data_IF_330414145629
#
_entry.id   IF_330414145629
#
_cell.length_a   1.000
_cell.length_b   1.000
_cell.length_c   1.000
_cell.angle_alpha   90.00
_cell.angle_beta   90.00
_cell.angle_gamma   90.00
#
_symmetry.space_group_name_H-M   'P 1'
#
loop_
_entity.id
_entity.type
_entity.pdbx_description
1 polymer ?
#
# COMPACT_ATOMS: atom_id res chain seq x y z
N UNK A 1 -26.62 -16.43 -2.25
CA UNK A 1 -25.84 -16.77 -3.56
C UNK A 1 -24.99 -17.98 -3.25
N UNK A 2 -25.33 -19.13 -3.84
CA UNK A 2 -24.73 -19.97 -3.51
C UNK A 2 -22.89 -20.22 -3.82
N UNK A 3 -22.61 -20.11 -2.71
CA UNK A 3 -20.83 -20.79 -2.51
C UNK A 3 -20.32 -21.57 -1.97
N UNK A 4 -20.40 -22.88 -3.08
CA UNK A 4 -19.66 -23.69 -2.94
C UNK A 4 -18.58 -23.89 -2.69
N UNK A 5 -18.56 -24.25 -1.32
CA UNK A 5 -16.64 -24.73 -0.90
C UNK A 5 -15.60 -24.89 -1.90
N UNK A 6 -15.77 -25.30 -3.05
CA UNK A 6 -14.80 -25.33 -3.90
C UNK A 6 -14.24 -24.15 -4.77
N UNK A 7 -14.60 -23.07 -4.41
CA UNK A 7 -13.65 -21.53 -5.19
C UNK A 7 -13.22 -20.53 -4.15
N UNK A 8 -13.31 -20.95 -2.42
CA UNK A 8 -12.28 -20.26 -2.02
C UNK A 8 -10.69 -20.80 -1.85
N UNK A 9 -9.63 -20.43 -1.56
CA UNK A 9 -8.14 -20.92 -1.55
C UNK A 9 -8.00 -20.37 0.17
N UNK A 10 -8.41 -21.30 1.22
CA UNK A 10 -7.74 -21.06 2.65
C UNK A 10 -6.84 -20.83 2.84
N UNK A 11 -5.82 -21.14 2.08
CA UNK A 11 -4.37 -21.06 2.04
C UNK A 11 -3.95 -19.48 1.91
N UNK A 12 -4.44 -19.21 0.69
CA UNK A 12 -4.21 -17.44 0.21
C UNK A 12 -5.17 -16.79 0.77
N UNK A 13 -5.95 -17.11 1.79
CA UNK A 13 -7.05 -16.38 2.43
C UNK A 13 -5.97 -16.21 3.86
N UNK A 14 -5.47 -17.13 4.82
CA UNK A 14 -4.40 -17.45 5.55
C UNK A 14 -3.03 -16.03 5.55
N UNK A 15 -2.58 -16.20 4.39
CA UNK A 15 -1.37 -15.71 3.48
C UNK A 15 -1.69 -13.72 3.94
N UNK A 16 -3.18 -13.58 3.24
CA UNK A 16 -3.39 -12.58 2.84
C UNK A 16 -3.74 -11.82 4.49
N UNK A 17 -4.21 -12.71 5.83
CA UNK A 17 -4.46 -12.17 6.67
C UNK A 17 -3.39 -12.05 7.25
N UNK A 18 -2.43 -12.83 7.83
CA UNK A 18 -1.05 -13.10 7.77
C UNK A 18 -0.02 -11.56 7.37
N UNK A 19 -0.13 -11.14 6.15
CA UNK A 19 0.63 -10.08 5.51
C UNK A 19 -0.33 -8.58 5.60
N UNK A 20 -1.51 -8.79 5.84
CA UNK A 20 -2.05 -7.58 6.26
C UNK A 20 -2.47 -7.22 7.87
N UNK A 21 -2.62 -8.05 8.64
CA UNK A 21 -2.82 -7.92 10.13
C UNK A 21 -1.84 -8.15 10.64
N UNK A 22 -1.14 -9.25 10.83
CA UNK A 22 -0.21 -9.49 11.59
C UNK A 22 1.52 -8.29 12.31
N UNK A 23 1.43 -7.51 11.23
CA UNK A 23 2.62 -6.27 11.27
C UNK A 23 2.47 -5.48 12.12
N UNK A 24 0.82 -5.23 12.28
CA UNK A 24 0.58 -4.01 13.09
C UNK A 24 0.44 -5.15 14.86
N UNK A 25 -0.23 -6.17 14.67
CA UNK A 25 -0.96 -7.00 15.53
C UNK A 25 0.46 -7.30 16.33
N UNK A 26 2.03 -7.64 15.82
CA UNK A 26 2.99 -7.56 16.24
C UNK A 26 3.44 -6.25 17.28
N UNK A 27 3.30 -5.63 16.34
CA UNK A 27 3.75 -4.24 16.81
C UNK A 27 3.02 -3.81 17.95
N UNK A 28 2.14 -3.84 18.38
CA UNK A 28 1.08 -3.39 19.91
C UNK A 28 1.43 -4.56 20.85
N UNK A 29 1.21 -5.29 20.20
CA UNK A 29 1.20 -6.69 21.38
C UNK A 29 2.50 -7.55 22.16
N UNK A 30 3.11 -7.30 21.50
CA UNK A 30 4.80 -7.29 21.74
C UNK A 30 5.77 -6.08 22.04
N UNK A 31 4.86 -5.11 21.93
CA UNK A 31 5.47 -3.77 22.24
C UNK A 31 6.94 -3.20 21.42
N UNK A 32 6.57 -4.14 20.50
CA UNK A 32 7.87 -3.81 19.26
C UNK A 32 8.27 -2.63 19.02
N UNK A 33 9.51 -2.19 18.65
CA UNK A 33 10.03 -1.19 18.58
C UNK A 33 9.64 -0.19 16.94
N UNK A 34 9.50 -1.24 15.98
CA UNK A 34 9.21 -1.51 14.82
C UNK A 34 8.03 -2.72 14.12
N UNK A 35 7.49 -2.00 13.61
CA UNK A 35 6.73 -2.72 12.07
C UNK A 35 7.08 -3.77 11.31
N UNK A 36 8.75 -3.95 11.54
CA UNK A 36 9.82 -4.49 10.38
C UNK A 36 9.64 -6.16 11.52
N UNK A 37 9.32 -5.81 12.64
CA UNK A 37 9.66 -7.48 13.26
C UNK A 37 8.44 -8.39 12.98
N UNK A 38 7.23 -7.61 12.92
CA UNK A 38 5.71 -8.12 12.51
C UNK A 38 5.54 -8.37 11.35
N UNK A 39 5.83 -7.37 10.00
CA UNK A 39 6.31 -7.94 8.85
C UNK A 39 7.33 -9.29 8.58
N UNK A 40 8.72 -9.36 9.38
CA UNK A 40 9.25 -10.30 9.38
C UNK A 40 8.63 -11.58 9.97
N UNK A 41 7.82 -11.83 10.62
CA UNK A 41 6.87 -12.70 11.19
C UNK A 41 6.05 -13.20 10.46
N UNK A 42 5.18 -12.19 9.62
CA UNK A 42 4.33 -12.65 8.24
C UNK A 42 5.52 -13.25 7.14
N UNK A 43 6.36 -12.60 7.14
CA UNK A 43 7.28 -13.39 5.84
C UNK A 43 7.93 -14.88 5.69
N UNK A 44 8.15 -15.29 7.16
CA UNK A 44 8.42 -16.38 8.02
C UNK A 44 7.46 -17.24 7.75
N UNK A 45 6.04 -16.44 8.35
CA UNK A 45 4.98 -17.31 8.15
C UNK A 45 4.56 -18.16 6.57
N UNK A 46 4.75 -16.65 5.72
CA UNK A 46 4.46 -16.93 4.47
C UNK A 46 5.10 -18.03 3.92
N UNK A 47 6.46 -18.58 3.88
CA UNK A 47 7.41 -19.29 3.79
C UNK A 47 6.77 -20.43 4.47
N UNK A 48 6.61 -20.57 5.54
CA UNK A 48 6.46 -22.06 5.74
C UNK A 48 5.10 -22.34 5.48
N UNK A 49 3.87 -22.00 5.40
CA UNK A 49 2.63 -22.19 4.58
C UNK A 49 2.85 -22.58 2.88
N UNK A 50 4.15 -21.80 2.24
CA UNK A 50 4.09 -21.73 0.91
C UNK A 50 4.89 -23.34 1.13
N UNK A 51 5.96 -23.49 1.94
CA UNK A 51 6.57 -25.17 1.84
C UNK A 51 5.97 -26.17 0.94
N UNK A 52 4.82 -26.16 1.34
CA UNK A 52 4.02 -27.59 1.19
C UNK A 52 3.59 -27.11 -0.46
N UNK A 53 3.86 -26.28 -1.03
CA UNK A 53 3.04 -26.04 -2.41
C UNK A 53 3.82 -26.33 -3.55
N UNK A 54 3.82 -27.37 -3.91
CA UNK A 54 4.55 -27.80 -5.22
C UNK A 54 4.68 -26.38 -6.27
N UNK A 55 5.81 -26.28 -6.62
CA UNK A 55 6.30 -25.12 -7.46
C UNK A 55 6.36 -23.64 -6.82
N UNK A 56 5.98 -23.11 -6.06
CA UNK A 56 6.27 -22.31 -5.34
C UNK A 56 7.85 -21.48 -5.15
N UNK A 57 8.66 -22.34 -4.96
CA UNK A 57 10.01 -22.40 -4.39
C UNK A 57 10.59 -22.17 -5.82
N UNK A 58 10.22 -22.74 -7.14
CA UNK A 58 11.10 -22.49 -8.70
C UNK A 58 11.24 -20.72 -8.36
N UNK A 59 12.48 -20.04 -8.49
CA UNK A 59 12.67 -18.68 -9.16
C UNK A 59 13.08 -18.85 -10.20
N UNK A 60 13.04 -17.90 -10.96
CA UNK A 60 13.75 -17.53 -12.23
C UNK A 60 14.87 -17.29 -12.62
N UNK A 61 16.13 -17.50 -12.94
CA UNK A 61 17.26 -17.39 -13.03
C UNK A 61 17.90 -16.26 -13.47
N UNK A 62 17.10 -15.40 -14.07
CA UNK A 62 17.26 -14.06 -14.54
C UNK A 62 16.88 -13.39 -13.13
N UNK A 63 15.76 -13.72 -12.55
CA UNK A 63 15.10 -13.15 -11.71
C UNK A 63 15.93 -12.89 -10.33
N UNK A 64 16.83 -14.23 -10.31
CA UNK A 64 17.54 -14.30 -9.48
C UNK A 64 18.68 -13.51 -9.30
N UNK A 65 19.46 -13.53 -10.86
CA UNK A 65 20.34 -12.76 -11.30
C UNK A 65 20.23 -11.47 -10.77
N UNK A 66 19.01 -10.85 -11.15
CA UNK A 66 18.57 -9.16 -11.01
C UNK A 66 18.69 -8.97 -9.51
N UNK A 67 17.88 -9.85 -8.68
CA UNK A 67 17.79 -9.88 -7.52
C UNK A 67 18.97 -10.00 -6.55
N UNK A 68 20.25 -10.46 -6.99
CA UNK A 68 21.35 -10.69 -6.52
C UNK A 68 22.34 -9.65 -6.58
N UNK A 69 22.39 -9.10 -7.93
CA UNK A 69 23.24 -7.53 -8.54
C UNK A 69 22.73 -6.88 -7.34
N UNK A 70 21.15 -6.30 -7.05
CA UNK A 70 20.74 -5.22 -6.47
C UNK A 70 21.37 -5.49 -5.25
N UNK A 71 20.47 -6.71 -4.22
CA UNK A 71 21.62 -6.70 -3.21
C UNK A 71 22.79 -6.43 -3.14
N UNK A 72 23.45 -7.21 -3.70
CA UNK A 72 25.11 -6.29 -3.65
C UNK A 72 25.03 -4.92 -3.79
N UNK A 73 24.83 -3.81 -4.73
CA UNK A 73 24.95 -2.91 -4.24
C UNK A 73 24.24 -2.26 -3.43
N UNK A 74 23.25 -2.73 -2.88
CA UNK A 74 22.19 -2.07 -1.89
C UNK A 74 23.47 -2.43 -0.16
N UNK A 75 24.06 -3.59 -0.19
CA UNK A 75 25.38 -4.13 0.13
C UNK A 75 26.14 -3.48 0.85
N UNK A 76 26.54 -2.91 -0.26
CA UNK A 76 28.20 -2.30 -0.72
C UNK A 76 27.53 -0.78 -0.42
N UNK A 77 26.35 -0.08 -0.73
CA UNK A 77 25.82 1.02 -0.14
C UNK A 77 25.78 1.36 1.50
N UNK A 78 25.37 0.18 2.02
CA UNK A 78 24.64 0.01 2.97
C UNK A 78 26.08 -0.02 4.28
N UNK A 79 27.40 -0.92 3.56
CA UNK A 79 28.71 -0.92 4.41
C UNK A 79 29.56 0.62 4.15
N UNK A 80 29.23 1.25 2.87
CA UNK A 80 30.02 2.51 2.96
C UNK A 80 29.53 3.69 3.98
N UNK A 81 27.50 3.82 4.02
CA UNK A 81 27.42 4.31 5.00
C UNK A 81 27.80 3.66 6.33
N UNK A 82 27.28 3.05 6.69
CA UNK A 82 28.40 2.32 8.04
C UNK A 82 29.34 3.03 8.75
N UNK A 83 30.05 2.68 7.60
CA UNK A 83 31.69 2.73 8.33
C UNK A 83 31.70 4.61 8.40
N UNK A 84 31.02 5.41 6.80
CA UNK A 84 30.73 7.27 7.33
C UNK A 84 30.27 7.73 8.33
N UNK A 85 29.00 6.84 9.20
CA UNK A 85 28.14 7.65 9.72
C UNK A 85 28.01 6.38 11.56
N UNK A 86 29.09 5.66 11.39
CA UNK A 86 28.78 4.35 12.27
C UNK A 86 27.74 4.45 13.27
N UNK A 87 26.67 3.99 12.18
CA UNK A 87 25.38 3.47 12.64
C UNK A 87 24.79 1.94 11.50
N UNK A 88 24.70 1.35 12.31
CA UNK A 88 24.59 -0.32 12.15
C UNK A 88 23.08 -0.56 11.45
N UNK A 89 22.48 0.52 11.66
CA UNK A 89 20.68 0.22 11.03
C UNK A 89 20.58 0.01 9.65
N UNK A 90 21.30 0.84 8.40
CA UNK A 90 21.68 0.49 7.34
C UNK A 90 21.80 -1.15 6.99
N UNK A 91 22.81 -2.19 7.63
CA UNK A 91 22.76 -2.87 7.39
C UNK A 91 22.18 -3.98 7.97
N UNK A 92 21.30 -3.76 9.11
CA UNK A 92 20.08 -4.78 9.92
C UNK A 92 18.76 -4.24 9.28
N UNK A 93 19.06 -3.27 8.24
CA UNK A 93 17.34 -2.82 6.91
C UNK A 93 17.80 -4.29 6.07
N UNK A 94 18.97 -4.32 5.70
CA UNK A 94 19.08 -5.94 4.55
C UNK A 94 18.11 -7.01 4.70
N UNK A 95 17.56 -7.13 6.12
CA UNK A 95 16.57 -7.90 6.56
C UNK A 95 15.34 -7.21 5.14
N UNK A 96 15.14 -6.49 4.76
CA UNK A 96 14.34 -6.49 3.85
C UNK A 96 14.39 -7.19 2.64
N UNK A 97 15.43 -7.39 1.89
CA UNK A 97 15.44 -8.37 1.08
C UNK A 97 15.01 -9.68 1.32
N UNK A 98 15.09 -10.41 2.62
CA UNK A 98 14.55 -11.60 3.36
C UNK A 98 12.63 -11.30 2.69
N UNK A 99 12.29 -10.32 3.18
CA UNK A 99 10.74 -9.72 3.36
C UNK A 99 10.44 -9.94 1.34
N UNK A 100 11.21 -9.42 0.92
CA UNK A 100 11.26 -8.98 -0.91
C UNK A 100 11.09 -10.73 -1.21
N UNK A 101 11.85 -11.37 -0.81
CA UNK A 101 12.12 -12.82 -1.32
C UNK A 101 11.10 -13.83 -1.15
N UNK A 102 10.12 -13.47 -0.08
CA UNK A 102 9.07 -14.06 0.24
C UNK A 102 7.69 -13.46 -0.35
N UNK A 103 7.69 -12.23 -0.56
CA UNK A 103 6.76 -11.36 -1.68
C UNK A 103 6.98 -12.27 -2.96
N UNK A 104 8.31 -12.48 -3.65
CA UNK A 104 8.33 -12.93 -4.80
C UNK A 104 7.77 -14.39 -5.02
N UNK A 105 8.02 -15.56 -3.79
CA UNK A 105 7.24 -16.63 -3.75
C UNK A 105 5.78 -16.25 -3.19
N UNK A 106 5.19 -15.55 -2.55
CA UNK A 106 4.01 -15.14 -2.71
C UNK A 106 3.17 -15.00 -3.56
N UNK A 107 4.24 -14.05 -5.03
CA UNK A 107 3.43 -13.97 -6.34
C UNK A 107 3.82 -14.78 -7.39
N UNK A 108 4.55 -15.66 -6.90
CA UNK A 108 4.36 -17.09 -7.90
C UNK A 108 3.53 -18.18 -7.60
N UNK A 109 3.39 -18.11 -6.28
CA UNK A 109 1.61 -19.12 -5.96
C UNK A 109 0.46 -18.34 -6.61
N UNK A 110 0.67 -16.97 -6.27
CA UNK A 110 -0.92 -15.99 -6.71
C UNK A 110 -0.76 -16.39 -8.83
N UNK A 111 -0.03 -16.72 -9.21
CA UNK A 111 0.22 -16.63 -10.69
C UNK A 111 -0.43 -17.95 -11.29
N UNK A 112 0.21 -18.94 -10.53
CA UNK A 112 -0.64 -20.51 -10.33
C UNK A 112 -1.86 -20.70 -10.20
N UNK A 113 -2.22 -20.07 -9.00
CA UNK A 113 -3.48 -20.21 -8.68
C UNK A 113 -4.59 -19.46 -9.65
N UNK A 114 -6.14 -20.28 -10.22
CA UNK A 114 -6.99 -20.02 -10.94
C UNK A 114 -7.27 -18.48 -10.62
N UNK A 115 -8.20 -17.49 -11.51
CA UNK A 115 -8.15 -16.38 -11.31
C UNK A 115 -9.36 -16.22 -10.21
N UNK A 116 -10.44 -17.44 -10.43
CA UNK A 116 -11.43 -17.20 -9.59
C UNK A 116 -11.02 -17.93 -8.08
N UNK A 117 -10.21 -17.85 -8.14
CA UNK A 117 -10.18 -18.35 -7.15
C UNK A 117 -9.45 -17.42 -6.11
N UNK A 118 -8.78 -16.52 -6.65
CA UNK A 118 -7.84 -15.16 -5.74
C UNK A 118 -9.11 -14.21 -6.15
N UNK A 119 -10.17 -14.15 -6.77
CA UNK A 119 -11.53 -13.19 -6.82
C UNK A 119 -12.09 -13.59 -5.77
N UNK A 120 -12.44 -15.11 -5.61
CA UNK A 120 -12.71 -15.44 -4.19
C UNK A 120 -12.51 -14.99 -2.98
N UNK A 121 -10.75 -15.24 -2.96
CA UNK A 121 -10.58 -14.66 -1.60
C UNK A 121 -10.20 -13.47 -1.35
N UNK A 122 -10.20 -12.71 -2.41
CA UNK A 122 -10.02 -11.36 -2.04
C UNK A 122 -11.78 -10.22 -1.64
N UNK A 123 -12.84 -11.45 -1.89
CA UNK A 123 -14.04 -10.87 -1.42
C UNK A 123 -14.21 -11.33 -0.28
N UNK A 124 -13.63 -12.14 0.52
CA UNK A 124 -13.50 -13.05 1.80
C UNK A 124 -12.64 -11.72 2.65
N UNK A 125 -11.31 -11.69 2.22
CA UNK A 125 -10.29 -10.66 3.20
C UNK A 125 -11.71 -9.36 3.32
N UNK A 126 -11.69 -8.86 2.51
CA UNK A 126 -12.45 -7.52 2.37
C UNK A 126 -13.57 -7.81 3.19
N UNK A 127 -14.69 -8.79 3.33
CA UNK A 127 -15.82 -9.01 3.72
C UNK A 127 -15.47 -8.64 5.66
N UNK A 128 -14.00 -9.76 5.45
CA UNK A 128 -13.42 -9.65 7.07
C UNK A 128 -13.09 -8.39 7.19
N UNK A 129 -12.24 -7.91 6.96
CA UNK A 129 -11.76 -6.30 6.67
C UNK A 129 -12.41 -5.07 7.11
N UNK A 130 -13.81 -5.35 6.51
CA UNK A 130 -15.33 -4.60 6.94
C UNK A 130 -15.66 -4.90 8.06
N UNK A 131 -15.73 -6.44 8.47
CA UNK A 131 -16.31 -6.39 9.51
C UNK A 131 -15.51 -5.45 10.37
N UNK A 132 -14.01 -5.77 10.42
CA UNK A 132 -13.26 -5.07 11.78
C UNK A 132 -13.83 -4.13 11.72
N UNK A 133 -13.40 -3.39 10.56
CA UNK A 133 -14.79 -1.73 11.11
C UNK A 133 -15.64 -1.56 11.31
N UNK A 134 -15.86 -2.81 11.31
CA UNK A 134 -18.07 -2.50 11.78
C UNK A 134 -17.84 -2.49 13.58
N UNK A 135 -16.91 -3.60 13.98
CA UNK A 135 -17.37 -4.12 15.09
C UNK A 135 -16.15 -2.87 16.03
N UNK A 136 -15.39 -2.31 15.40
CA UNK A 136 -14.60 -1.27 15.72
C UNK A 136 -15.77 -0.03 16.10
N UNK A 137 -16.20 0.55 14.79
CA UNK A 137 -17.55 1.75 15.26
C UNK A 137 -18.56 0.93 16.43
N UNK A 138 -19.15 0.05 16.55
CA UNK A 138 -19.93 -0.40 17.43
C UNK A 138 -19.77 -0.98 18.77
N UNK A 139 -18.52 -1.34 18.91
CA UNK A 139 -18.28 -2.04 20.25
C UNK A 139 -16.66 -1.62 21.00
N UNK A 140 -16.52 -0.54 19.78
CA UNK A 140 -14.51 0.20 20.48
C UNK A 140 -13.56 -1.56 21.05
N UNK A 141 -12.77 -2.26 20.38
CA UNK A 141 -12.14 -3.19 20.37
C UNK A 141 -10.80 -2.58 21.26
N UNK A 142 -11.08 -1.71 22.27
CA UNK A 142 -10.13 -1.98 23.44
C UNK A 142 -9.25 -2.87 23.97
N UNK A 143 -8.55 -3.95 23.44
CA UNK A 143 -8.39 -5.66 23.95
C UNK A 143 -6.45 -5.58 24.07
N UNK A 144 -6.08 -5.68 25.10
CA UNK A 144 -4.58 -6.24 25.04
C UNK A 144 -4.25 -4.02 25.18
N UNK A 145 -2.94 -4.10 24.74
CA UNK A 145 -2.04 -2.36 24.59
C UNK A 145 -2.82 -1.45 23.50
N UNK A 146 -3.73 -2.01 23.06
CA UNK A 146 -4.44 -1.09 22.03
C UNK A 146 -5.09 -0.21 22.70
N UNK A 147 -5.60 -0.20 24.29
CA UNK A 147 -6.46 0.79 25.14
C UNK A 147 -5.26 1.82 25.36
N UNK A 148 -4.43 1.93 25.27
CA UNK A 148 -3.75 3.16 25.44
C UNK A 148 -3.54 3.72 24.49
N UNK A 149 -3.58 3.24 23.02
CA UNK A 149 -4.06 3.95 21.98
C UNK A 149 -5.32 4.99 21.46
N UNK A 150 -4.77 6.21 21.42
CA UNK A 150 -5.63 7.15 21.68
C UNK A 150 -6.68 6.40 19.93
N UNK A 151 -6.32 6.25 19.24
CA UNK A 151 -6.75 6.14 17.62
C UNK A 151 -6.62 4.79 16.81
N UNK A 152 -6.98 3.64 17.68
CA UNK A 152 -6.59 2.35 17.06
C UNK A 152 -7.87 1.30 16.61
N UNK A 153 -7.30 0.48 16.02
CA UNK A 153 -8.59 -0.15 15.21
C UNK A 153 -8.45 -1.43 15.00
N UNK A 154 -8.65 -2.50 16.20
CA UNK A 154 -7.75 -3.70 16.38
C UNK A 154 -7.91 -4.40 15.13
N UNK A 155 -6.98 -5.39 14.39
CA UNK A 155 -5.38 -5.15 15.05
C UNK A 155 -4.02 -4.14 14.65
N UNK A 156 -4.85 -2.76 14.17
CA UNK A 156 -4.56 -2.16 13.57
C UNK A 156 -4.20 -1.40 14.53
N UNK A 157 -2.33 -0.44 14.71
CA UNK A 157 -2.10 0.43 15.33
C UNK A 157 -3.08 1.73 15.24
N UNK A 158 -3.25 2.22 14.03
CA UNK A 158 -3.51 3.71 13.83
C UNK A 158 -4.98 3.10 12.62
N UNK A 159 -5.82 4.09 12.83
CA UNK A 159 -7.01 4.26 11.58
C UNK A 159 -6.56 3.84 10.18
N UNK A 160 -5.26 5.05 9.90
CA UNK A 160 -4.80 4.89 8.41
C UNK A 160 -4.28 3.66 7.85
N UNK A 161 -3.84 2.93 9.15
CA UNK A 161 -3.12 1.68 9.20
C UNK A 161 -4.38 0.43 8.37
N UNK A 162 -5.48 0.57 9.02
CA UNK A 162 -6.31 -0.45 8.73
C UNK A 162 -7.15 0.01 7.17
N UNK A 163 -7.21 1.70 6.92
CA UNK A 163 -7.71 1.82 5.11
C UNK A 163 -6.46 1.33 4.33
N UNK A 164 -4.84 2.22 4.56
CA UNK A 164 -4.11 1.07 3.70
C UNK A 164 -4.26 -0.07 3.85
N UNK A 165 -4.54 -1.64 4.92
CA UNK A 165 -4.88 -2.79 4.24
C UNK A 165 -6.05 -2.82 3.62
N UNK A 166 -7.05 -1.90 3.62
CA UNK A 166 -8.30 -2.04 2.89
C UNK A 166 -8.30 -1.75 1.24
N UNK A 167 -7.23 -0.80 1.61
CA UNK A 167 -6.96 -0.71 0.06
C UNK A 167 -6.32 -1.46 -0.85
N UNK A 168 -5.40 -2.09 -0.52
CA UNK A 168 -4.24 -3.11 -1.09
C UNK A 168 -5.69 -4.23 -1.97
N UNK A 169 -7.13 -4.67 -0.96
CA UNK A 169 -7.85 -5.31 -1.60
C UNK A 169 -8.86 -4.97 -2.19
N UNK A 170 -9.52 -4.14 -1.64
CA UNK A 170 -10.72 -3.58 -2.30
C UNK A 170 -10.52 -3.11 -3.77
N UNK A 171 -9.26 -2.05 -3.85
CA UNK A 171 -8.85 -1.78 -5.30
C UNK A 171 -8.77 -2.58 -6.18
N UNK A 172 -8.34 -3.72 -6.36
CA UNK A 172 -8.15 -4.81 -7.37
C UNK A 172 -9.58 -5.65 -7.67
N UNK A 173 -10.46 -5.57 -6.41
CA UNK A 173 -11.50 -6.50 -6.48
C UNK A 173 -12.51 -5.66 -6.97
N UNK A 174 -12.63 -4.02 -6.84
CA UNK A 174 -13.25 -3.42 -7.20
C UNK A 174 -13.29 -3.04 -9.04
N UNK A 175 -11.71 -3.02 -9.58
CA UNK A 175 -11.63 -3.11 -10.38
C UNK A 175 -11.94 -4.50 -11.68
N UNK A 176 -11.83 -5.58 -10.64
CA UNK A 176 -11.91 -7.17 -11.54
C UNK A 176 -13.46 -7.23 -11.51
N UNK A 177 -14.13 -7.26 -10.32
CA UNK A 177 -15.77 -7.18 -9.88
C UNK A 177 -16.74 -7.17 -11.08
N UNK A 178 -17.49 -8.03 -12.10
CA UNK A 178 -18.68 -7.36 -12.82
C UNK A 178 -19.81 -7.32 -11.98
N UNK A 179 -20.09 -7.52 -10.90
CA UNK A 179 -21.50 -7.44 -10.02
C UNK A 179 -21.44 -6.24 -9.54
N UNK A 180 -22.26 -5.22 -10.28
CA UNK A 180 -22.02 -3.70 -9.60
C UNK A 180 -22.87 -4.36 -8.16
N UNK A 181 -24.11 -4.99 -7.62
CA UNK A 181 -24.87 -4.70 -6.26
C UNK A 181 -23.80 -5.11 -5.64
N UNK A 182 -22.80 -6.30 -5.63
CA UNK A 182 -21.20 -6.27 -4.62
C UNK A 182 -20.53 -5.03 -4.45
N UNK A 183 -20.51 -4.63 -5.77
CA UNK A 183 -19.23 -3.22 -5.76
C UNK A 183 -20.14 -2.38 -5.04
N UNK A 184 -21.31 -1.85 -5.33
CA UNK A 184 -22.00 -0.82 -4.29
C UNK A 184 -22.16 -0.82 -2.82
N UNK A 185 -22.09 -2.18 -2.90
CA UNK A 185 -22.56 -2.61 -1.29
C UNK A 185 -20.86 -2.20 -0.47
N UNK A 186 -19.86 -2.58 -1.54
CA UNK A 186 -18.77 -2.32 -0.58
C UNK A 186 -18.23 -0.87 -0.61
N UNK A 187 -18.54 -0.01 -1.35
CA UNK A 187 -18.29 1.13 -1.41
C UNK A 187 -19.44 2.03 -0.72
N UNK A 188 -20.73 1.68 -0.46
CA UNK A 188 -21.41 1.84 0.49
C UNK A 188 -20.68 1.90 1.65
N UNK A 189 -20.42 0.59 2.52
CA UNK A 189 -19.98 0.69 3.75
C UNK A 189 -18.35 1.12 3.70
N UNK A 190 -17.27 1.20 2.83
CA UNK A 190 -16.11 2.24 2.84
C UNK A 190 -16.39 3.54 3.59
N UNK A 191 -17.83 4.15 2.67
CA UNK A 191 -17.90 5.65 2.70
C UNK A 191 -18.78 5.93 4.31
N UNK A 192 -19.67 4.99 4.82
CA UNK A 192 -20.21 4.66 6.46
C UNK A 192 -19.01 4.82 6.99
N UNK A 193 -18.21 4.22 7.10
CA UNK A 193 -17.40 4.08 7.49
C UNK A 193 -16.06 5.32 7.71
N UNK A 194 -15.59 5.73 6.58
CA UNK A 194 -14.75 6.83 6.65
C UNK A 194 -15.67 8.40 7.29
N UNK A 195 -17.14 8.49 7.47
CA UNK A 195 -17.55 9.17 8.03
C UNK A 195 -18.04 8.87 9.44
N UNK A 196 -18.44 7.74 9.72
CA UNK A 196 -18.54 7.16 11.03
C UNK A 196 -17.45 7.10 12.05
N UNK A 197 -16.73 6.99 11.26
CA UNK A 197 -15.14 7.00 12.15
C UNK A 197 -14.37 7.61 11.16
N UNK A 198 -13.89 9.25 11.26
CA UNK A 198 -13.40 10.37 10.68
C UNK A 198 -12.21 9.67 10.20
N UNK A 199 -11.70 9.59 9.09
CA UNK A 199 -10.78 8.98 8.20
C UNK A 199 -10.81 9.10 7.05
N UNK A 200 -9.86 10.24 6.57
CA UNK A 200 -9.68 10.72 5.37
C UNK A 200 -8.84 9.75 4.12
N UNK A 201 -7.81 9.33 4.63
CA UNK A 201 -7.77 7.92 3.94
C UNK A 201 -8.33 7.58 3.46
N UNK A 202 -9.23 6.71 4.37
CA UNK A 202 -10.37 5.73 4.13
C UNK A 202 -11.70 6.72 2.81
N UNK A 203 -11.32 8.03 3.28
CA UNK A 203 -12.42 9.00 1.78
C UNK A 203 -11.77 8.85 0.87
N UNK A 204 -10.07 8.84 0.75
CA UNK A 204 -9.44 9.02 -0.65
C UNK A 204 -9.57 7.30 -0.75
N UNK A 205 -9.94 6.04 -0.13
CA UNK A 205 -9.83 4.87 -0.94
C UNK A 205 -11.42 4.48 -1.72
N UNK A 206 -12.23 5.31 -1.01
CA UNK A 206 -13.94 5.24 -1.55
C UNK A 206 -13.60 6.16 -3.28
N UNK A 207 -13.49 7.15 -3.33
CA UNK A 207 -12.89 8.15 -4.36
C UNK A 207 -11.94 7.38 -5.51
N UNK A 208 -10.72 6.88 -4.96
CA UNK A 208 -10.36 5.87 -5.87
C UNK A 208 -10.85 4.58 -6.58
N UNK A 209 -11.93 4.01 -5.47
CA UNK A 209 -12.55 2.99 -5.72
C UNK A 209 -13.66 3.73 -7.03
N UNK A 210 -13.98 4.33 -6.31
CA UNK A 210 -15.18 5.20 -7.51
C UNK A 210 -14.66 5.31 -8.97
N UNK A 211 -13.52 5.77 -8.79
CA UNK A 211 -12.65 6.33 -10.07
C UNK A 211 -12.38 5.20 -10.82
N UNK A 212 -11.92 3.67 -10.56
CA UNK A 212 -11.56 2.40 -10.80
C UNK A 212 -12.64 1.72 -11.28
N UNK A 213 -14.07 1.90 -10.60
CA UNK A 213 -14.97 1.06 -11.45
C UNK A 213 -15.49 2.24 -12.60
N UNK A 214 -15.29 3.23 -12.88
CA UNK A 214 -15.83 4.24 -14.18
C UNK A 214 -14.33 3.43 -15.23
N UNK A 215 -13.31 3.54 -15.00
CA UNK A 215 -12.06 3.31 -15.32
C UNK A 215 -12.41 1.83 -16.51
N UNK A 216 -13.61 0.78 -16.18
CA UNK A 216 -13.87 -0.16 -17.05
C UNK A 216 -14.87 0.46 -17.98
N UNK A 217 -15.71 1.78 -18.15
CA UNK A 217 -16.41 2.26 -19.04
C UNK A 217 -15.80 2.58 -20.01
N UNK A 218 -16.55 2.69 -21.11
CA UNK A 218 -16.25 3.05 -22.25
C UNK A 218 -15.89 4.65 -22.52
N UNK A 219 -14.67 5.09 -23.15
CA UNK A 219 -13.83 6.38 -23.12
C UNK A 219 -14.94 7.80 -22.44
N UNK A 220 -16.27 7.49 -23.47
CA UNK A 220 -17.17 8.42 -23.78
C UNK A 220 -17.85 8.66 -22.37
N UNK A 221 -18.53 7.40 -21.91
CA UNK A 221 -18.83 7.42 -20.36
C UNK A 221 -17.87 7.31 -19.53
N UNK A 222 -16.51 6.94 -19.33
CA UNK A 222 -15.57 7.83 -18.69
C UNK A 222 -15.56 8.82 -18.33
N UNK A 223 -15.36 9.94 -19.50
CA UNK A 223 -15.97 11.43 -19.47
C UNK A 223 -16.93 11.90 -18.68
N UNK A 224 -17.57 11.37 -18.94
CA UNK A 224 -19.02 11.81 -18.87
C UNK A 224 -19.15 11.55 -17.19
N UNK A 225 -18.66 10.42 -16.60
CA UNK A 225 -18.97 9.41 -15.03
C UNK A 225 -17.72 10.41 -13.89
N UNK A 226 -16.44 10.13 -14.77
CA UNK A 226 -15.33 11.28 -14.24
C UNK A 226 -16.30 12.94 -14.09
N UNK A 227 -16.46 13.17 -14.99
CA UNK A 227 -17.24 14.64 -14.67
C UNK A 227 -18.23 14.89 -13.69
N UNK A 228 -19.01 13.88 -13.80
CA UNK A 228 -20.31 13.65 -12.83
C UNK A 228 -19.92 13.61 -11.41
N UNK A 229 -18.69 13.00 -11.13
CA UNK A 229 -17.68 12.54 -9.66
C UNK A 229 -17.74 13.47 -8.89
N UNK A 230 -16.88 14.27 -10.18
CA UNK A 230 -15.46 15.54 -9.81
C UNK A 230 -17.04 16.76 -9.51
N UNK A 231 -17.84 16.17 -9.92
CA UNK A 231 -19.28 17.91 -9.74
C UNK A 231 -19.66 17.65 -8.62
N UNK A 232 -19.88 16.24 -8.23
CA UNK A 232 -20.86 15.33 -6.93
C UNK A 232 -19.84 15.59 -5.95
N UNK A 233 -18.58 15.21 -6.32
CA UNK A 233 -17.25 15.23 -5.01
C UNK A 233 -16.81 16.49 -4.55
N UNK A 234 -16.78 17.44 -5.63
CA UNK A 234 -16.67 18.73 -5.54
C UNK A 234 -17.92 19.28 -4.27
N UNK A 235 -18.69 19.28 -5.00
CA UNK A 235 -19.96 19.15 -4.00
C UNK A 235 -20.31 18.66 -2.36
N UNK A 236 -19.83 17.78 -2.92
CA UNK A 236 -20.08 17.10 -1.51
C UNK A 236 -18.76 17.25 -0.67
N UNK A 237 -17.73 17.46 -1.19
CA UNK A 237 -16.69 18.26 -0.42
C UNK A 237 -16.89 20.03 0.30
N UNK A 238 -17.42 20.67 -0.54
CA UNK A 238 -17.74 21.82 -0.07
C UNK A 238 -18.65 21.76 1.69
N UNK A 239 -19.76 21.03 1.01
CA UNK A 239 -20.23 20.48 1.79
C UNK A 239 -20.00 19.65 3.36
N UNK A 240 -19.11 19.36 3.09
CA UNK A 240 -18.33 18.18 4.39
C UNK A 240 -17.72 18.85 4.77
N UNK A 241 -16.72 19.83 4.28
CA UNK A 241 -15.82 20.97 5.04
C UNK A 241 -16.51 21.72 6.42
N UNK A 242 -17.54 22.33 5.79
CA UNK A 242 -18.44 22.88 6.50
C UNK A 242 -19.07 22.16 7.51
N UNK A 243 -19.65 21.39 7.51
CA UNK A 243 -20.20 20.49 8.75
C UNK A 243 -19.12 19.37 9.76
N UNK A 244 -17.73 19.00 9.34
CA UNK A 244 -17.01 18.31 9.76
C UNK A 244 -15.86 19.49 9.79
N UNK A 245 -15.83 19.76 10.94
CA UNK A 245 -14.25 20.44 11.58
C UNK A 245 -13.19 19.68 11.21
N UNK A 246 -13.39 18.79 11.45
CA UNK A 246 -11.96 17.25 11.38
C UNK A 246 -11.38 17.32 9.89
N UNK A 247 -12.40 17.52 8.86
CA UNK A 247 -11.40 17.28 7.44
C UNK A 247 -10.69 18.93 7.16
N UNK A 248 -11.50 19.69 7.26
CA UNK A 248 -11.44 21.03 7.29
C UNK A 248 -9.68 21.45 7.65
N UNK A 249 -10.03 20.90 9.34
CA UNK A 249 -8.53 21.23 9.94
C UNK A 249 -7.41 20.43 9.33
N UNK A 250 -7.96 19.27 8.71
CA UNK A 250 -6.11 18.32 8.39
C UNK A 250 -6.18 19.21 6.16
N UNK A 251 -6.69 19.91 6.08
CA UNK A 251 -7.18 20.72 4.42
C UNK A 251 -6.24 22.28 4.60
N UNK A 252 -6.23 22.52 6.03
CA UNK A 252 -5.50 23.93 5.92
C UNK A 252 -4.11 24.00 6.47
N UNK A 253 -3.67 24.60 4.89
CA UNK A 253 -2.12 24.34 4.93
C UNK A 253 -1.16 25.51 5.47
N UNK A 254 -1.67 26.78 5.64
CA UNK A 254 -0.75 27.78 6.18
C UNK A 254 -1.59 28.04 7.45
N UNK A 255 -0.65 28.29 8.50
CA UNK A 255 -0.40 28.12 9.85
C UNK A 255 -1.25 26.77 10.33
N UNK A 256 -1.18 25.61 10.23
CA UNK A 256 -2.02 24.37 10.55
C UNK A 256 -1.34 24.43 12.05
N UNK A 257 -2.02 24.25 12.87
CA UNK A 257 -1.59 23.10 14.38
C UNK A 257 -1.78 21.96 14.19
N UNK A 258 -2.57 21.64 13.19
CA UNK A 258 -2.76 20.37 12.77
C UNK A 258 -1.63 19.19 12.72
N UNK A 259 -1.33 18.28 13.32
CA UNK A 259 -0.03 17.44 14.08
C UNK A 259 0.42 16.64 12.13
N UNK A 260 -0.80 16.19 11.44
CA UNK A 260 -0.84 15.21 10.42
C UNK A 260 -0.57 16.44 9.19
N UNK A 261 -1.24 17.17 9.22
CA UNK A 261 -0.62 18.18 8.11
C UNK A 261 0.22 18.66 8.35
N UNK A 262 1.27 18.65 9.00
CA UNK A 262 2.66 18.79 9.21
C UNK A 262 3.61 17.87 9.33
N UNK A 263 2.72 16.84 9.41
CA UNK A 263 4.00 15.59 9.35
C UNK A 263 3.97 15.51 7.61
N UNK A 264 2.75 15.64 6.94
CA UNK A 264 2.69 16.20 5.45
C UNK A 264 3.56 16.95 4.80
N UNK A 265 3.47 17.78 5.10
CA UNK A 265 4.46 18.82 4.49
C UNK A 265 5.79 18.71 5.37
N UNK A 266 6.38 18.12 6.39
CA UNK A 266 7.44 17.52 6.53
C UNK A 266 7.98 16.49 5.94
N UNK A 267 6.75 15.48 5.06
CA UNK A 267 7.61 14.67 4.50
C UNK A 267 8.18 15.40 3.00
N UNK A 268 7.33 15.90 2.37
CA UNK A 268 7.64 16.82 1.06
C UNK A 268 9.11 17.86 1.25
N UNK A 269 8.89 18.06 2.71
CA UNK A 269 10.23 19.44 2.86
C UNK A 269 11.34 18.46 2.94
N UNK A 270 11.31 17.46 3.49
CA UNK A 270 12.37 15.94 3.94
C UNK A 270 12.79 15.73 2.83
N UNK A 271 11.96 15.89 1.71
CA UNK A 271 12.46 15.01 0.40
C UNK A 271 13.26 16.34 -0.46
N UNK A 272 12.89 17.30 -0.30
CA UNK A 272 13.18 18.71 -0.88
C UNK A 272 14.40 19.05 -0.35
N UNK A 273 14.80 19.04 0.65
CA UNK A 273 16.19 19.58 1.58
C UNK A 273 16.83 18.50 1.32
N UNK A 274 16.84 17.19 1.49
CA UNK A 274 18.07 16.00 1.03
C UNK A 274 18.22 15.70 -0.24
N UNK A 275 17.14 16.22 -0.69
CA UNK A 275 17.69 16.02 -2.53
C UNK A 275 18.66 17.24 -2.73
N UNK A 276 18.50 18.56 -2.59
CA UNK A 276 19.55 19.73 -2.10
C UNK A 276 20.41 19.39 -1.98
N UNK A 277 20.70 19.11 -0.32
CA UNK A 277 21.35 19.11 0.51
C UNK A 277 22.96 17.74 0.32
N UNK A 278 22.14 16.76 -0.56
CA UNK A 278 22.95 15.75 -0.95
C UNK A 278 23.54 16.22 -2.68
N UNK A 279 23.35 17.20 -2.75
CA UNK A 279 23.14 17.43 -3.97
C UNK A 279 22.81 16.37 -5.44
N UNK A 280 21.55 15.55 -5.03
CA UNK A 280 21.02 15.04 -6.12
C UNK A 280 21.12 13.33 -5.68
N UNK A 281 22.40 12.69 -4.40
CA UNK A 281 22.52 11.51 -4.35
C UNK A 281 21.68 10.76 -3.44
N UNK A 282 21.54 11.80 -2.61
CA UNK A 282 20.70 11.02 -1.72
C UNK A 282 21.12 10.70 -0.35
N UNK A 283 20.51 10.28 0.87
CA UNK A 283 21.07 10.18 1.96
C UNK A 283 21.59 9.03 2.79
N UNK A 284 21.51 8.11 1.55
CA UNK A 284 21.53 6.50 1.69
C UNK A 284 20.17 5.46 2.30
N UNK A 285 20.27 4.58 2.37
CA UNK A 285 19.38 3.35 2.16
C UNK A 285 19.11 3.17 4.04
N UNK A 286 17.93 3.40 4.36
CA UNK A 286 17.39 3.55 5.83
C UNK A 286 17.97 4.46 6.72
N UNK A 287 18.33 5.80 6.29
CA UNK A 287 19.71 6.62 6.98
C UNK A 287 18.51 7.70 7.27
N UNK A 288 17.29 7.67 6.91
CA UNK A 288 15.89 9.05 7.12
C UNK A 288 15.71 8.79 8.53
N UNK A 289 15.81 10.47 9.43
CA UNK A 289 16.04 10.37 10.83
C UNK A 289 17.01 9.78 11.61
N UNK A 290 18.45 9.81 11.16
CA UNK A 290 19.49 9.86 11.65
C UNK A 290 20.26 11.32 11.72
N UNK A 291 21.54 11.29 11.74
CA UNK A 291 22.60 12.06 12.17
C UNK A 291 22.68 12.72 10.40
N UNK A 292 22.48 11.81 9.35
CA UNK A 292 22.63 11.96 7.92
C UNK A 292 21.93 12.93 7.41
N UNK A 293 20.87 12.62 8.08
CA UNK A 293 18.49 13.58 7.52
C UNK A 293 19.29 15.17 7.98
N UNK A 294 19.12 15.49 6.70
CA UNK A 294 18.80 17.05 7.21
C UNK A 294 17.36 17.62 7.48
N UNK A 295 17.28 18.15 8.19
CA UNK A 295 16.19 18.08 8.79
C UNK A 295 15.26 20.10 8.61
N UNK A 296 13.70 19.47 8.30
CA UNK A 296 13.35 21.40 7.65
C UNK A 296 12.77 21.82 9.16
N UNK A 297 12.39 23.11 9.54
CA UNK A 297 11.80 23.74 10.21
C UNK A 297 10.55 23.45 10.73
N UNK A 298 9.92 22.73 9.60
CA UNK A 298 8.34 22.05 9.98
C UNK A 298 8.71 21.05 11.44
N UNK A 299 9.64 20.37 11.40
CA UNK A 299 10.08 19.12 12.24
C UNK A 299 10.13 19.88 13.57
N UNK A 300 11.05 21.03 13.80
CA UNK A 300 10.98 21.75 15.14
C UNK A 300 9.55 22.33 15.63
N UNK A 301 8.72 22.59 14.66
CA UNK A 301 7.39 23.63 15.21
C UNK A 301 6.45 22.07 15.49
N UNK A 302 6.56 20.92 14.95
CA UNK A 302 6.01 19.58 15.41
C UNK A 302 6.26 19.11 17.07
N UNK A 303 7.58 19.05 17.12
CA UNK A 303 8.23 19.19 18.57
C UNK A 303 7.74 20.19 19.58
N UNK A 304 7.42 21.67 19.11
CA UNK A 304 7.33 22.67 19.96
C UNK A 304 5.77 22.36 20.44
N UNK A 305 4.84 21.77 19.20
CA UNK A 305 3.45 21.20 19.84
C UNK A 305 3.17 20.14 20.19
N UNK A 306 4.12 19.26 20.21
CA UNK A 306 3.92 18.24 20.83
C UNK A 306 3.99 17.50 21.69
N UNK A 307 5.79 17.84 21.98
CA UNK A 307 6.90 17.34 22.76
C UNK A 307 7.64 16.36 21.90
N UNK A 308 7.45 16.21 21.58
CA UNK A 308 7.83 14.63 20.17
C UNK A 308 8.23 14.67 19.30
N UNK A 309 9.31 14.27 18.55
CA UNK A 309 9.20 14.22 16.96
C UNK A 309 8.22 13.14 16.21
N UNK A 310 7.86 13.40 15.38
CA UNK A 310 6.61 12.69 14.82
C UNK A 310 6.99 11.96 13.25
N UNK A 311 7.38 10.87 12.48
CA UNK A 311 7.20 10.49 11.42
C UNK A 311 8.98 11.17 10.84
N UNK A 312 9.58 10.54 11.62
CA UNK A 312 11.01 11.38 10.83
C UNK A 312 11.97 10.34 10.40
N UNK A 313 11.33 8.79 11.01
CA UNK A 313 12.47 7.82 10.45
C UNK A 313 11.58 7.31 8.83
N UNK A 314 10.20 7.77 8.54
CA UNK A 314 9.59 7.04 7.56
C UNK A 314 8.79 8.30 7.26
N UNK A 315 9.10 9.32 7.43
CA UNK A 315 8.95 10.57 6.08
C UNK A 315 7.56 10.91 5.97
N UNK A 316 6.39 10.59 7.14
CA UNK A 316 5.48 10.37 6.86
C UNK A 316 4.74 9.20 5.52
N UNK A 317 5.23 9.49 4.46
CA UNK A 317 5.09 8.56 2.89
C UNK A 317 5.98 8.16 2.48
N UNK A 318 5.75 6.95 1.71
CA UNK A 318 6.85 6.17 0.80
C UNK A 318 8.00 7.07 0.22
N UNK A 319 7.09 7.68 -0.96
CA UNK A 319 7.32 8.51 -1.79
C UNK A 319 8.86 9.64 -1.00
N UNK A 320 8.46 10.19 0.18
CA UNK A 320 9.28 11.10 0.80
C UNK A 320 10.70 10.68 1.42
N UNK A 321 10.73 9.12 1.80
CA UNK A 321 11.45 8.06 2.37
C UNK A 321 12.47 8.04 0.91
N UNK A 322 12.12 7.40 -0.41
CA UNK A 322 12.15 7.35 -0.95
C UNK A 322 13.22 8.20 -1.85
N UNK A 323 12.80 9.35 -2.06
CA UNK A 323 13.65 10.59 -2.66
C UNK A 323 14.22 11.12 -1.73
N UNK A 324 14.59 11.07 0.04
CA UNK A 324 15.42 11.37 0.61
C UNK A 324 16.85 10.79 0.66
N UNK A 325 16.24 9.08 0.53
CA UNK A 325 17.16 8.38 0.52
C UNK A 325 18.48 8.03 -0.47
N UNK A 326 17.13 8.36 -2.25
CA UNK A 326 17.96 7.74 -2.94
C UNK A 326 17.82 8.72 -3.84
N UNK A 327 17.72 10.09 -3.84
CA UNK A 327 17.67 11.45 -4.20
C UNK A 327 17.58 11.41 -5.93
N UNK A 328 18.14 11.29 -7.00
CA UNK A 328 17.54 11.31 -8.04
C UNK A 328 17.46 10.14 -8.69
N UNK A 329 17.72 9.11 -8.08
CA UNK A 329 17.18 7.25 -8.67
C UNK A 329 15.77 7.48 -8.22
N UNK A 330 15.68 7.94 -6.76
CA UNK A 330 14.52 8.05 -6.26
C UNK A 330 13.49 8.92 -6.81
N UNK A 331 13.54 9.78 -7.41
CA UNK A 331 12.82 10.54 -8.61
C UNK A 331 12.33 9.96 -10.10
N UNK A 332 13.58 9.31 -10.16
CA UNK A 332 13.04 8.49 -11.39
C UNK A 332 12.42 7.40 -11.41
N UNK A 333 12.59 6.73 -9.98
CA UNK A 333 11.44 5.90 -9.29
C UNK A 333 10.05 6.26 -9.48
N UNK A 334 9.81 7.21 -9.30
CA UNK A 334 8.62 8.13 -8.46
C UNK A 334 7.82 8.11 -10.26
N UNK A 335 8.63 8.48 -11.00
CA UNK A 335 8.17 9.37 -12.42
C UNK A 335 8.41 7.85 -13.09
N UNK A 336 8.82 6.56 -12.84
CA UNK A 336 8.54 5.16 -13.73
C UNK A 336 7.21 4.85 -12.97
N UNK A 337 7.18 5.23 -11.92
CA UNK A 337 5.45 4.23 -11.04
C UNK A 337 4.70 5.27 -11.58
N UNK A 338 4.38 6.62 -11.76
CA UNK A 338 3.48 7.38 -12.41
C UNK A 338 3.43 7.09 -13.93
N UNK A 339 4.71 7.21 -14.72
CA UNK A 339 4.20 6.03 -15.96
C UNK A 339 3.35 5.22 -16.08
N UNK A 340 3.68 3.96 -14.69
CA UNK A 340 3.11 2.74 -14.89
C UNK A 340 1.83 3.07 -14.30
N UNK A 341 0.92 3.76 -13.69
CA UNK A 341 -0.22 4.26 -13.31
C UNK A 341 -0.87 4.99 -14.67
N UNK A 342 -0.28 5.59 -15.12
CA UNK A 342 -0.92 6.06 -16.59
C UNK A 342 -0.63 5.14 -17.76
N UNK A 343 0.07 4.48 -17.95
CA UNK A 343 -0.19 3.24 -19.11
C UNK A 343 -1.44 1.91 -18.33
N UNK A 344 -1.26 1.89 -17.48
CA UNK A 344 -2.52 1.25 -16.43
C UNK A 344 -3.66 1.46 -17.03
N UNK A 345 -3.86 2.85 -16.73
CA UNK A 345 -5.49 3.61 -17.41
C UNK A 345 -5.88 3.13 -18.68
N UNK A 346 -4.93 3.41 -19.82
CA UNK A 346 -4.80 3.27 -21.56
C UNK A 346 -5.29 1.25 -21.53
N UNK A 347 -4.04 0.66 -20.91
CA UNK A 347 -4.15 -1.06 -20.99
C UNK A 347 -5.80 -1.54 -20.70
N UNK A 348 -6.48 -0.83 -19.21
CA UNK A 348 -7.54 -1.27 -18.80
C UNK A 348 -8.97 -0.94 -19.59
N UNK A 349 -8.67 0.09 -20.08
CA UNK A 349 -9.81 0.95 -20.84
C UNK A 349 -9.51 -0.05 -22.57
N UNK A 350 -8.63 -0.31 -22.92
CA UNK A 350 -8.68 -1.05 -23.98
C UNK A 350 -9.09 -2.50 -23.88
N UNK A 351 -8.67 -2.79 -23.00
CA UNK A 351 -9.06 -4.17 -22.25
C UNK A 351 -10.83 -4.50 -22.19
N UNK A 352 -11.43 -3.66 -21.94
CA UNK A 352 -12.98 -3.57 -21.14
C UNK A 352 -13.39 -3.47 -22.50
N UNK A 353 -12.78 -2.11 -23.67
CA UNK A 353 -13.41 -2.12 -24.85
C UNK A 353 -13.59 -3.24 -25.93
N UNK A 354 -12.66 -4.26 -25.58
CA UNK A 354 -11.87 -5.20 -26.55
C UNK A 354 -12.67 -6.88 -26.11
N UNK A 355 -13.36 -6.97 -24.97
CA UNK A 355 -13.84 -8.23 -24.80
C UNK A 355 -14.83 -8.87 -25.46
N UNK A 356 -14.23 -9.43 -26.43
CA UNK A 356 -15.46 -10.38 -27.10
C UNK A 356 -14.98 -12.13 -27.30
N UNK A 357 -15.60 -12.70 -26.22
CA UNK A 357 -15.34 -14.21 -25.59
C UNK A 357 -14.21 -14.44 -24.63
N UNK A 358 -14.49 -15.84 -23.60
CA UNK A 358 -13.88 -16.37 -22.93
C UNK A 358 -12.69 -17.80 -23.35
N UNK A 359 -11.36 -17.25 -23.66
CA UNK A 359 -10.42 -18.39 -24.08
C UNK A 359 -9.54 -18.24 -22.66
N UNK A 360 -8.71 -18.82 -22.46
CA UNK A 360 -7.36 -19.45 -21.46
C UNK A 360 -6.40 -17.80 -21.55
N UNK A 361 -6.53 -17.09 -22.66
CA UNK A 361 -5.66 -16.13 -22.84
C UNK A 361 -6.56 -14.90 -21.69
N UNK A 362 -7.50 -14.99 -21.49
CA UNK A 362 -8.65 -14.41 -20.28
C UNK A 362 -8.06 -14.08 -19.23
N UNK A 363 -7.97 -15.67 -18.53
CA UNK A 363 -7.38 -15.89 -16.97
C UNK A 363 -5.99 -15.11 -16.62
N UNK A 364 -5.15 -15.10 -17.68
CA UNK A 364 -3.47 -14.08 -17.84
C UNK A 364 -4.13 -12.71 -17.90
N UNK A 365 -5.01 -12.32 -18.69
CA UNK A 365 -5.25 -11.02 -18.48
C UNK A 365 -5.89 -10.42 -17.55
N UNK A 366 -6.88 -11.31 -16.99
CA UNK A 366 -8.00 -10.62 -15.90
C UNK A 366 -6.75 -10.82 -14.06
N UNK A 367 -5.94 -11.22 -14.46
CA UNK A 367 -4.53 -11.63 -13.56
C UNK A 367 -3.76 -10.37 -13.15
N UNK A 368 -3.53 -10.12 -14.85
CA UNK A 368 -3.03 -8.54 -15.50
C UNK A 368 -3.50 -7.34 -14.64
N UNK A 369 -4.62 -7.44 -15.00
CA UNK A 369 -5.46 -5.95 -14.52
C UNK A 369 -5.81 -6.07 -12.92
N UNK A 370 -5.67 -7.52 -12.10
CA UNK A 370 -6.01 -7.43 -11.02
C UNK A 370 -4.18 -7.02 -10.17
N UNK A 371 -3.41 -7.30 -10.94
CA UNK A 371 -2.04 -6.70 -10.30
C UNK A 371 -1.91 -5.50 -10.43
N UNK A 372 -2.64 -4.62 -11.87
CA UNK A 372 -2.87 -3.37 -11.83
C UNK A 372 -3.34 -3.01 -10.85
N UNK A 373 -4.39 -3.10 -10.32
CA UNK A 373 -5.66 -2.87 -9.16
C UNK A 373 -4.76 -3.12 -7.86
N UNK A 374 -3.85 -3.58 -7.55
CA UNK A 374 -2.58 -3.48 -6.42
C UNK A 374 -1.57 -2.53 -6.59
N UNK A 375 -1.23 -2.00 -7.75
CA UNK A 375 -0.30 -0.64 -8.20
C UNK A 375 -1.22 0.03 -7.43
N UNK A 376 -2.92 0.51 -7.99
CA UNK A 376 -2.83 1.39 -7.77
C UNK A 376 -3.64 1.48 -6.09
N UNK A 377 -3.89 0.52 -5.75
CA UNK A 377 -4.05 0.21 -4.23
C UNK A 377 -2.92 1.09 -3.68
N UNK A 378 -1.41 0.52 -3.65
CA UNK A 378 -0.19 1.02 -3.32
C UNK A 378 -0.19 2.77 -3.31
N UNK A 379 -0.87 3.54 -4.49
CA UNK A 379 -0.47 5.06 -4.65
C UNK A 379 -1.25 5.59 -3.46
N UNK A 380 -1.75 5.09 -2.73
CA UNK A 380 -2.24 5.96 -1.18
C UNK A 380 -1.04 6.14 -0.41
N UNK A 381 -0.53 4.31 -0.61
CA UNK A 381 0.32 4.37 0.54
C UNK A 381 1.59 4.90 -0.15
N UNK A 382 2.32 4.97 -1.07
CA UNK A 382 3.17 5.78 -2.12
C UNK A 382 3.18 7.68 -1.70
N UNK A 383 1.51 8.22 -1.71
CA UNK A 383 1.74 9.24 -2.08
C UNK A 383 1.32 10.42 -0.77
N UNK A 384 0.30 9.22 -0.21
CA UNK A 384 -0.15 10.00 1.26
C UNK A 384 -0.05 9.59 2.34
N UNK A 385 0.03 8.41 2.22
CA UNK A 385 0.35 8.40 4.26
C UNK A 385 1.32 6.63 3.99
N UNK A 386 2.43 6.33 4.57
CA UNK A 386 3.02 4.67 4.60
C UNK A 386 3.23 4.79 6.12
N UNK A 387 3.89 3.08 5.69
CA UNK A 387 4.53 2.40 7.02
C UNK A 387 6.32 2.63 6.99
N UNK A 388 6.75 3.26 5.34
CA UNK A 388 8.25 2.75 4.99
C UNK A 388 8.01 1.70 4.61
N UNK A 389 9.69 1.06 4.25
CA UNK A 389 10.02 -0.09 3.41
C UNK A 389 9.30 -1.98 3.90
N UNK A 390 8.76 -1.72 5.19
CA UNK A 390 8.34 -2.71 5.97
C UNK A 390 7.03 -3.14 5.76
N UNK A 391 6.20 -2.83 4.95
CA UNK A 391 4.58 -2.31 4.94
C UNK A 391 3.85 -3.78 4.34
N UNK A 392 2.37 -3.80 4.23
CA UNK A 392 1.59 -4.88 3.81
C UNK A 392 2.01 -4.60 1.99
N UNK A 393 1.55 -2.82 1.73
CA UNK A 393 1.40 -2.40 0.83
C UNK A 393 2.86 -2.90 -0.25
N UNK A 394 4.01 -2.96 0.19
CA UNK A 394 4.93 -2.67 -0.63
C UNK A 394 5.44 -4.50 -0.77
N UNK A 395 5.08 -4.97 0.25
CA UNK A 395 5.03 -6.74 0.01
C UNK A 395 4.03 -7.22 -1.28
N UNK A 396 2.59 -6.79 -1.24
CA UNK A 396 1.95 -6.95 -2.18
C UNK A 396 1.72 -6.08 -3.65
N UNK A 397 2.92 -5.25 -3.05
CA UNK A 397 3.55 -5.05 -5.28
C UNK A 397 4.76 -5.57 -5.40
N UNK A 398 5.50 -5.60 -4.49
CA UNK A 398 6.79 -6.55 -5.05
C UNK A 398 6.44 -7.75 -5.88
N UNK A 399 5.60 -8.53 -5.04
CA UNK A 399 4.59 -10.02 -5.65
C UNK A 399 3.88 -9.63 -7.05
N UNK A 400 3.06 -8.63 -7.21
CA UNK A 400 2.65 -8.02 -8.05
C UNK A 400 3.32 -7.85 -9.34
N UNK A 401 4.68 -7.03 -9.19
CA UNK A 401 5.28 -6.25 -10.11
C UNK A 401 6.09 -8.04 -10.52
N UNK A 402 6.04 -9.39 -9.60
CA UNK A 402 6.90 -10.05 -9.98
C UNK A 402 6.23 -11.19 -11.10
N UNK A 403 4.89 -11.01 -10.90
CA UNK A 403 3.57 -11.68 -11.81
C UNK A 403 3.61 -11.02 -13.19
N UNK A 404 3.63 -9.80 -12.84
CA UNK A 404 3.81 -9.20 -14.15
C UNK A 404 5.24 -9.37 -15.31
N UNK A 405 5.59 -9.32 -14.26
CA UNK A 405 7.23 -9.85 -15.37
C UNK A 405 7.28 -10.88 -16.13
N UNK A 406 6.52 -12.31 -15.10
CA UNK A 406 6.19 -13.91 -15.56
C UNK A 406 5.34 -13.16 -16.55
N UNK A 407 4.07 -12.67 -16.43
CA UNK A 407 2.72 -12.82 -17.89
C UNK A 407 3.63 -12.16 -18.70
N UNK A 408 4.32 -11.27 -18.45
CA UNK A 408 5.09 -10.20 -20.01
C UNK A 408 5.71 -11.29 -20.92
N UNK A 409 6.44 -12.74 -20.52
CA UNK A 409 7.10 -13.63 -21.06
C UNK A 409 6.28 -14.94 -21.55
N UNK A 410 5.26 -14.96 -20.80
CA UNK A 410 4.23 -16.43 -21.44
C UNK A 410 3.52 -15.45 -22.27
N UNK A 411 3.31 -13.93 -22.19
CA UNK A 411 2.67 -13.28 -23.22
C UNK A 411 3.60 -13.66 -24.91
N UNK A 412 4.39 -14.01 -24.90
CA UNK A 412 5.70 -13.69 -26.19
C UNK A 412 6.32 -14.94 -26.65
N UNK A 413 5.84 -15.90 -25.99
CA UNK A 413 5.86 -17.69 -26.06
C UNK A 413 4.87 -18.07 -26.48
#
# INVERSE_FOLDING_TARGET
MHLSNTKLDVRLLLLFMSILLMPSLVFVLLEASSLAVGMLFSSLLVLLLLFTSKGAFKVDTEFLFIFTVVLLVVTINCAVICFIYQDIKPLLSLVWFFVAFSAVIFGRYMLYLPFEKIHATLFYVIILLLLIGWVEVLVGMHWGGYGELEKSVFPFSEESHYALALSMVILPYVLTSKNFKTVFAFLLNILLLAILFPNLTMLVVFSLSCLMYVLRMRLAYLVLCATFLFTIGMVFFIFLLDYFPYFQSRLAFEDSNNLTTLVFLQGWMMAYTNLIETYGLGIGFQMLGTEATYFPDVTERIYVLTGKYFNTYDGGFLLAKIVAEFGILGVILVVFYLFSLVNMFFYTNRYFSSLKGNTIQDDFLRKRILMYGFFMGFSIEFFLRGYGYFSPGVFVVIAACYVAFLNKRRVLV
#
